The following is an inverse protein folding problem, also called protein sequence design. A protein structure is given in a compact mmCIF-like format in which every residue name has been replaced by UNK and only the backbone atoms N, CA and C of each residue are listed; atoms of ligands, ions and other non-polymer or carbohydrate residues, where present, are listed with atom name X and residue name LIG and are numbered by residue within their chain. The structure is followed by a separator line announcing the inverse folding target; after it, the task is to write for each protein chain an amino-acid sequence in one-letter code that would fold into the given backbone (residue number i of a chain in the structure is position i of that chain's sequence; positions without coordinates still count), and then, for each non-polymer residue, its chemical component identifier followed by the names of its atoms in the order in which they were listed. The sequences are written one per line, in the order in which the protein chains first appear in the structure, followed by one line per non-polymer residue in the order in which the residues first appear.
data_IF_634729834271
#
_entry.id   IF_634729834271
#
_cell.length_a   1.000
_cell.length_b   1.000
_cell.length_c   1.000
_cell.angle_alpha   90.00
_cell.angle_beta   90.00
_cell.angle_gamma   90.00
#
_symmetry.space_group_name_H-M   'P 1'
#
loop_
_entity.id
_entity.type
_entity.pdbx_description
1 polymer ?
#
# COMPACT_ATOMS: atom_id res chain seq x y z
N UNK A 1 47.37 4.33 -0.21
CA UNK A 1 46.60 4.82 1.00
C UNK A 1 45.57 4.72 1.29
N UNK A 2 45.61 4.23 2.34
CA UNK A 2 44.05 3.74 3.09
C UNK A 2 43.39 5.20 3.62
N UNK A 3 42.39 5.31 2.29
CA UNK A 3 41.05 5.96 2.72
C UNK A 3 40.59 5.97 3.96
N UNK A 4 40.65 6.64 4.99
CA UNK A 4 40.91 6.68 6.67
C UNK A 4 39.16 7.57 6.23
N UNK A 5 38.40 6.79 6.37
CA UNK A 5 36.78 7.28 6.35
C UNK A 5 36.69 7.85 8.48
N UNK A 6 36.22 8.74 8.30
CA UNK A 6 35.88 9.67 9.09
C UNK A 6 34.92 8.70 10.15
N UNK A 7 35.68 9.12 11.68
CA UNK A 7 34.87 8.09 12.70
C UNK A 7 33.24 8.56 12.97
N UNK A 8 32.90 9.50 12.39
CA UNK A 8 31.21 10.00 12.18
C UNK A 8 30.64 9.56 11.02
N UNK A 9 31.34 9.17 10.36
CA UNK A 9 30.99 8.56 8.93
C UNK A 9 29.86 7.87 9.05
N UNK A 10 29.98 6.60 9.72
CA UNK A 10 28.67 5.32 10.38
C UNK A 10 27.23 6.19 10.73
N UNK A 11 27.70 7.00 11.37
CA UNK A 11 26.20 7.75 12.65
C UNK A 11 25.64 9.09 11.32
N UNK A 12 26.36 9.59 10.34
CA UNK A 12 26.05 10.50 9.52
C UNK A 12 25.21 9.79 8.51
N UNK A 13 25.69 9.02 7.75
CA UNK A 13 25.11 8.00 6.67
C UNK A 13 23.89 7.49 7.49
N UNK A 14 23.70 7.15 8.61
CA UNK A 14 22.43 5.99 9.80
C UNK A 14 21.57 7.09 9.47
N UNK A 15 21.69 8.17 9.87
CA UNK A 15 21.09 9.74 9.71
C UNK A 15 20.58 10.23 8.58
N UNK A 16 21.45 10.14 7.65
CA UNK A 16 20.80 10.26 6.29
C UNK A 16 20.07 9.14 5.57
N UNK A 17 20.05 7.97 6.12
CA UNK A 17 19.27 6.63 5.65
C UNK A 17 17.42 7.18 6.75
N UNK A 18 17.73 7.43 7.85
CA UNK A 18 16.46 7.77 8.36
C UNK A 18 15.75 8.59 7.58
N UNK A 19 16.62 9.84 7.43
CA UNK A 19 15.66 11.14 6.73
C UNK A 19 14.88 10.14 5.18
N UNK A 20 16.03 9.76 4.51
CA UNK A 20 15.37 9.22 2.84
C UNK A 20 14.17 8.71 3.37
N UNK A 21 14.01 7.67 4.86
CA UNK A 21 13.04 7.06 5.01
C UNK A 21 11.86 7.41 4.88
N UNK A 22 11.84 8.69 5.59
CA UNK A 22 11.09 9.34 6.82
C UNK A 22 10.43 9.88 5.38
N UNK A 23 11.45 10.71 4.97
CA UNK A 23 10.84 11.45 3.10
C UNK A 23 9.52 10.41 2.44
N UNK A 24 10.30 9.39 2.02
CA UNK A 24 9.36 8.25 1.07
C UNK A 24 8.35 8.07 1.61
N UNK A 25 8.07 7.63 3.30
CA UNK A 25 6.84 7.23 3.38
C UNK A 25 5.60 8.58 3.56
N UNK A 26 6.26 9.66 3.81
CA UNK A 26 5.34 10.96 3.87
C UNK A 26 5.03 11.29 2.37
N UNK A 27 5.61 10.56 1.30
CA UNK A 27 5.49 10.59 -0.17
C UNK A 27 4.05 9.73 -0.31
N UNK A 28 4.64 8.79 0.09
CA UNK A 28 3.79 7.44 0.22
C UNK A 28 2.33 7.81 0.61
N UNK A 29 2.04 7.79 1.79
CA UNK A 29 0.70 7.91 2.51
C UNK A 29 0.37 9.13 2.10
N UNK A 30 0.70 10.73 1.61
CA UNK A 30 0.02 11.15 0.58
C UNK A 30 -0.38 10.47 -0.50
N UNK A 31 -0.27 9.66 -1.34
CA UNK A 31 -0.27 9.16 -2.54
C UNK A 31 -1.51 8.22 -2.27
N UNK A 32 -1.29 7.32 -1.24
CA UNK A 32 -2.06 6.43 -0.37
C UNK A 32 -3.64 7.06 -0.22
N UNK A 33 -3.58 8.43 0.51
CA UNK A 33 -4.77 9.36 0.87
C UNK A 33 -5.60 9.80 -0.50
N UNK A 34 -4.41 9.94 -1.51
CA UNK A 34 -4.96 10.90 -2.86
C UNK A 34 -6.00 9.42 -3.45
N UNK A 35 -5.10 8.59 -3.21
CA UNK A 35 -5.76 7.22 -4.20
C UNK A 35 -6.60 6.68 -3.58
N UNK A 36 -6.98 6.17 -1.98
CA UNK A 36 -8.29 6.46 -1.25
C UNK A 36 -9.52 7.20 -1.75
N UNK A 37 -9.23 8.26 -1.81
CA UNK A 37 -10.09 9.90 -1.92
C UNK A 37 -10.23 9.69 -3.96
N UNK A 38 -9.53 9.09 -4.66
CA UNK A 38 -10.19 8.87 -6.19
C UNK A 38 -11.07 7.84 -6.17
N UNK A 39 -10.44 6.61 -5.54
CA UNK A 39 -11.01 5.28 -5.31
C UNK A 39 -13.02 5.73 -4.99
N UNK A 40 -12.87 6.47 -3.58
CA UNK A 40 -13.76 6.60 -2.83
C UNK A 40 -14.84 7.59 -4.03
N UNK A 41 -14.69 8.41 -4.78
CA UNK A 41 -14.97 9.36 -5.59
C UNK A 41 -15.87 8.34 -7.02
N UNK A 42 -14.86 7.27 -7.43
CA UNK A 42 -15.51 6.91 -8.24
C UNK A 42 -16.37 5.70 -7.89
N UNK A 43 -16.25 5.34 -6.88
CA UNK A 43 -17.79 4.81 -6.47
C UNK A 43 -18.62 4.74 -6.18
N UNK A 44 -18.83 6.49 -5.66
CA UNK A 44 -19.70 7.42 -5.17
C UNK A 44 -20.72 7.79 -6.55
N UNK A 45 -19.58 7.83 -8.03
CA UNK A 45 -20.24 7.94 -9.25
C UNK A 45 -20.95 6.88 -9.38
N UNK A 46 -20.55 5.81 -9.00
CA UNK A 46 -20.74 4.58 -9.79
C UNK A 46 -22.05 4.22 -8.97
N UNK A 47 -22.39 4.41 -7.78
CA UNK A 47 -23.41 4.62 -7.11
C UNK A 47 -24.52 4.88 -7.13
N UNK A 48 -24.10 6.82 -7.12
CA UNK A 48 -25.26 7.51 -7.86
C UNK A 48 -25.95 7.16 -9.40
N UNK A 49 -24.98 6.53 -10.28
CA UNK A 49 -25.34 6.12 -11.56
C UNK A 49 -26.51 5.28 -11.40
N UNK A 50 -25.73 3.94 -10.80
CA UNK A 50 -27.43 2.95 -10.31
C UNK A 50 -28.88 3.03 -9.82
N UNK A 51 -28.33 4.78 -9.03
CA UNK A 51 -29.79 4.63 -8.26
C UNK A 51 -30.87 5.38 -9.33
N UNK A 52 -30.13 5.60 -10.52
CA UNK A 52 -30.60 7.04 -11.53
C UNK A 52 -30.84 6.38 -12.50
N UNK A 53 -30.45 5.08 -13.37
CA UNK A 53 -30.13 4.91 -14.16
C UNK A 53 -29.85 3.39 -14.54
N UNK A 54 -30.01 2.32 -15.44
CA UNK A 54 -29.86 1.16 -14.84
C UNK A 54 -28.37 0.06 -15.44
N UNK A 55 -27.59 1.16 -14.41
CA UNK A 55 -26.00 0.56 -14.78
C UNK A 55 -25.90 -0.92 -14.08
N UNK A 56 -26.10 -1.55 -14.97
CA UNK A 56 -25.73 -3.10 -14.44
C UNK A 56 -24.36 -3.53 -14.56
N UNK A 57 -23.93 -4.78 -14.69
CA UNK A 57 -22.91 -5.71 -15.28
C UNK A 57 -22.05 -4.70 -16.18
N UNK A 58 -22.58 -5.13 -17.38
CA UNK A 58 -22.36 -4.26 -18.89
C UNK A 58 -21.93 -3.41 -18.72
N UNK A 59 -22.37 -1.80 -18.08
CA UNK A 59 -21.54 -0.77 -18.12
C UNK A 59 -20.57 -1.11 -17.04
N UNK A 60 -20.09 -1.69 -15.91
CA UNK A 60 -18.84 -1.83 -15.37
C UNK A 60 -17.81 -2.01 -16.11
N UNK A 61 -18.32 -3.44 -16.89
CA UNK A 61 -17.51 -4.24 -17.45
C UNK A 61 -16.47 -3.43 -18.72
N UNK A 62 -17.89 -2.33 -19.10
CA UNK A 62 -17.54 -1.46 -20.08
C UNK A 62 -16.49 0.16 -19.52
N UNK A 63 -16.69 0.42 -18.23
CA UNK A 63 -16.02 1.58 -17.85
C UNK A 63 -14.85 0.80 -17.39
N UNK A 64 -14.51 -0.10 -16.83
CA UNK A 64 -13.67 -0.77 -16.96
C UNK A 64 -12.06 -1.08 -18.04
N UNK A 65 -12.77 -1.43 -18.82
CA UNK A 65 -12.24 -1.08 -20.61
C UNK A 65 -11.86 -0.10 -20.64
N UNK A 66 -12.58 0.63 -20.69
CA UNK A 66 -12.41 2.53 -21.13
C UNK A 66 -11.28 3.11 -20.32
N UNK A 67 -11.37 3.10 -19.01
CA UNK A 67 -10.42 3.79 -17.70
C UNK A 67 -8.78 3.08 -17.87
N UNK A 68 -8.90 1.33 -18.39
CA UNK A 68 -7.10 0.50 -18.21
C UNK A 68 -6.94 1.34 -20.06
N UNK A 69 -7.94 2.14 -20.68
CA UNK A 69 -6.79 1.83 -21.71
C UNK A 69 -6.80 3.49 -21.68
N UNK A 70 -7.20 4.40 -21.02
CA UNK A 70 -7.04 5.51 -20.79
C UNK A 70 -5.70 5.75 -19.79
N UNK A 71 -5.76 4.70 -19.01
CA UNK A 71 -4.76 4.42 -17.86
C UNK A 71 -3.91 3.34 -17.37
N UNK A 72 -3.73 3.22 -18.53
CA UNK A 72 -2.54 1.59 -18.92
C UNK A 72 -1.68 1.12 -17.60
N UNK A 73 -0.86 1.98 -17.02
CA UNK A 73 -0.02 1.97 -16.02
C UNK A 73 -1.11 1.39 -14.69
N UNK A 74 -2.22 2.19 -14.68
CA UNK A 74 -2.74 1.76 -13.26
C UNK A 74 -4.19 0.65 -13.47
N UNK A 75 -3.36 -0.36 -12.53
CA UNK A 75 -4.24 -1.76 -12.74
C UNK A 75 -5.37 -2.01 -11.68
N UNK A 76 -5.65 -0.43 -11.21
CA UNK A 76 -6.66 -0.56 -10.04
C UNK A 76 -8.11 -0.40 -10.82
N UNK A 77 -7.73 -0.59 -12.36
CA UNK A 77 -9.30 -0.54 -12.92
C UNK A 77 -10.02 -1.74 -13.33
N UNK A 78 -9.70 -2.69 -12.50
CA UNK A 78 -10.55 -4.01 -12.84
C UNK A 78 -12.13 -3.87 -12.50
N UNK A 79 -12.91 -4.98 -13.39
CA UNK A 79 -14.82 -4.72 -12.95
C UNK A 79 -14.77 -5.40 -11.64
N UNK A 80 -13.86 -6.15 -11.17
CA UNK A 80 -14.01 -6.21 -9.74
C UNK A 80 -13.72 -5.19 -8.47
N UNK A 81 -12.49 -4.24 -8.70
CA UNK A 81 -12.40 -2.97 -8.24
C UNK A 81 -12.93 -2.02 -8.41
N UNK A 82 -13.93 -1.49 -9.61
CA UNK A 82 -14.47 -1.28 -9.46
C UNK A 82 -16.15 -0.78 -8.67
N UNK A 83 -16.43 -2.71 -8.38
CA UNK A 83 -17.13 -3.06 -7.08
C UNK A 83 -16.77 -2.73 -5.82
N UNK A 84 -16.20 -3.17 -5.58
CA UNK A 84 -15.10 -2.49 -4.42
C UNK A 84 -14.90 -1.68 -4.06
N UNK A 85 -14.62 0.22 -5.16
CA UNK A 85 -14.39 1.33 -4.99
C UNK A 85 -15.87 1.43 -4.24
N UNK A 86 -17.17 0.90 -4.88
CA UNK A 86 -18.31 1.56 -4.68
C UNK A 86 -18.88 0.79 -3.35
N UNK A 87 -18.26 -0.51 -2.85
CA UNK A 87 -18.65 -1.00 -1.75
C UNK A 87 -18.03 -0.13 -0.37
N UNK A 88 -17.09 0.20 -1.31
CA UNK A 88 -15.85 1.60 -0.11
C UNK A 88 -17.17 2.53 0.00
N UNK A 89 -17.21 3.40 -0.90
CA UNK A 89 -18.47 4.39 -0.86
C UNK A 89 -19.58 4.28 0.04
N UNK A 90 -19.86 3.20 -0.47
CA UNK A 90 -21.21 2.53 0.72
C UNK A 90 -20.87 2.64 2.14
N UNK A 91 -19.77 1.96 2.49
CA UNK A 91 -19.53 1.12 3.90
C UNK A 91 -18.64 2.88 4.83
N UNK A 92 -18.67 3.82 3.47
CA UNK A 92 -17.97 5.01 4.40
C UNK A 92 -18.41 6.26 3.60
N UNK A 93 -19.88 6.31 3.55
CA UNK A 93 -20.30 7.50 2.84
C UNK A 93 -20.06 9.19 2.42
N UNK A 94 -19.42 9.30 3.97
CA UNK A 94 -19.06 10.55 4.26
C UNK A 94 -17.19 10.67 3.30
N UNK A 95 -17.00 11.66 2.31
CA UNK A 95 -15.64 11.91 2.29
C UNK A 95 -14.45 12.16 3.35
N UNK A 96 -14.97 13.11 4.59
CA UNK A 96 -14.49 13.60 5.59
C UNK A 96 -13.79 12.23 6.23
N UNK A 97 -14.66 11.00 6.25
CA UNK A 97 -14.23 9.61 6.82
C UNK A 97 -12.83 8.62 6.08
N UNK A 98 -12.68 9.49 4.79
CA UNK A 98 -11.45 9.20 4.14
C UNK A 98 -10.10 9.88 4.49
N UNK A 99 -10.17 11.11 5.02
CA UNK A 99 -8.98 12.46 5.88
C UNK A 99 -8.95 12.41 7.03
N UNK A 100 -9.98 11.31 7.75
CA UNK A 100 -10.10 11.70 9.23
C UNK A 100 -10.45 10.71 9.98
N UNK A 101 -10.34 9.20 9.53
CA UNK A 101 -10.73 8.25 9.77
C UNK A 101 -9.39 7.59 9.49
N UNK A 102 -8.95 6.59 10.39
CA UNK A 102 -7.96 5.37 10.35
C UNK A 102 -7.95 4.56 8.95
N UNK A 103 -9.16 4.54 8.41
CA UNK A 103 -8.96 3.75 7.17
C UNK A 103 -8.43 4.59 5.33
N UNK A 104 -8.21 5.93 5.84
CA UNK A 104 -7.73 6.72 5.18
C UNK A 104 -6.12 6.82 5.06
N UNK A 105 -5.71 5.64 5.88
CA UNK A 105 -4.15 5.45 5.70
C UNK A 105 -4.07 3.88 5.96
N UNK A 106 -4.84 3.19 5.66
CA UNK A 106 -4.66 1.75 5.11
C UNK A 106 -4.12 1.70 4.09
N UNK A 107 -3.53 0.74 3.47
CA UNK A 107 -3.07 0.42 1.94
C UNK A 107 -4.39 -0.32 1.55
N UNK A 108 -5.09 0.01 -0.04
CA UNK A 108 -6.42 -0.28 -0.57
C UNK A 108 -6.20 -1.65 -0.37
N UNK A 109 -5.29 -2.95 -0.46
CA UNK A 109 -5.64 -4.18 0.07
C UNK A 109 -6.04 -4.70 1.60
N UNK A 110 -5.80 -3.79 2.31
CA UNK A 110 -6.21 -4.17 4.02
C UNK A 110 -7.95 -3.34 3.54
N UNK A 111 -8.15 -2.11 3.00
CA UNK A 111 -9.78 -2.03 3.25
C UNK A 111 -10.39 -2.95 2.24
N UNK A 112 -10.28 -3.72 0.90
CA UNK A 112 -10.81 -4.75 0.62
C UNK A 112 -10.78 -5.61 1.93
N UNK A 113 -9.86 -6.23 2.45
CA UNK A 113 -9.64 -7.00 3.39
C UNK A 113 -11.09 -6.59 4.26
N UNK A 114 -11.10 -5.54 5.01
CA UNK A 114 -12.37 -5.21 5.99
C UNK A 114 -13.35 -5.50 5.14
N UNK A 115 -13.72 -5.06 3.92
CA UNK A 115 -15.21 -5.34 3.45
C UNK A 115 -15.40 -6.19 3.11
N UNK A 116 -14.79 -7.36 3.31
CA UNK A 116 -14.85 -8.69 2.71
C UNK A 116 -14.98 -9.38 4.03
N UNK A 117 -14.31 -9.19 5.02
CA UNK A 117 -14.44 -9.93 5.89
C UNK A 117 -15.65 -9.67 7.14
N UNK A 118 -15.75 -7.97 7.02
CA UNK A 118 -16.74 -7.60 8.10
C UNK A 118 -17.69 -6.98 7.57
N UNK A 119 -19.26 -7.25 8.11
CA UNK A 119 -20.53 -6.69 7.66
C UNK A 119 -20.80 -5.64 8.26
N UNK A 120 -20.37 -5.49 9.75
CA UNK A 120 -20.54 -4.70 10.76
C UNK A 120 -19.81 -3.63 10.07
N UNK A 121 -20.31 -1.93 10.39
CA UNK A 121 -19.35 -1.03 10.25
C UNK A 121 -18.31 -0.55 11.79
N UNK A 122 -19.16 -0.74 12.77
CA UNK A 122 -18.41 0.00 14.20
C UNK A 122 -17.07 -1.03 14.08
N UNK A 123 -17.20 -2.74 13.69
CA UNK A 123 -16.37 -3.30 13.57
C UNK A 123 -15.17 -2.51 12.47
N UNK A 124 -15.76 -2.43 11.42
CA UNK A 124 -14.50 -1.77 10.38
C UNK A 124 -13.81 -0.91 10.70
N UNK A 125 -14.83 0.05 11.60
CA UNK A 125 -13.87 1.28 11.79
C UNK A 125 -13.04 1.20 12.99
N UNK A 126 -13.18 0.23 13.94
CA UNK A 126 -12.55 -0.32 15.11
C UNK A 126 -11.35 -1.11 14.61
N UNK A 127 -11.04 -2.31 13.68
CA UNK A 127 -10.21 -2.92 12.76
C UNK A 127 -9.56 -1.85 12.29
N UNK A 128 -9.68 -1.15 11.78
CA UNK A 128 -8.83 -0.09 10.74
C UNK A 128 -7.93 0.89 11.92
N UNK A 129 -9.13 1.32 12.92
CA UNK A 129 -7.99 1.85 13.60
C UNK A 129 -7.04 1.10 14.91
N UNK A 130 -7.17 0.00 15.02
CA UNK A 130 -6.30 -1.11 15.38
C UNK A 130 -4.50 -1.39 14.48
N UNK A 131 -5.42 -1.64 13.06
CA UNK A 131 -4.53 -1.60 11.93
C UNK A 131 -3.63 -0.48 11.52
N UNK A 132 -3.79 0.80 11.84
CA UNK A 132 -3.49 2.26 11.70
C UNK A 132 -2.13 2.10 12.71
N UNK A 133 -3.13 2.36 13.86
CA UNK A 133 -2.16 2.19 14.96
C UNK A 133 -1.51 0.87 15.35
N UNK A 134 -1.14 -0.43 14.94
CA UNK A 134 -0.01 -1.05 14.89
C UNK A 134 0.58 -1.73 13.79
N UNK A 135 -0.11 -0.78 12.72
CA UNK A 135 0.83 -1.14 11.03
C UNK A 135 0.94 -2.51 10.67
N UNK A 136 -0.10 -3.16 11.03
CA UNK A 136 -0.42 -4.49 10.57
C UNK A 136 0.28 -4.73 9.20
N UNK A 137 0.61 -6.11 8.62
CA UNK A 137 0.43 -6.84 7.57
C UNK A 137 -0.72 -7.27 7.21
N UNK A 138 -0.90 -7.42 6.13
CA UNK A 138 -2.19 -8.04 5.40
C UNK A 138 -2.62 -9.07 5.96
N UNK A 139 -1.68 -10.30 6.02
CA UNK A 139 -2.16 -11.40 6.47
C UNK A 139 -2.24 -11.65 8.09
N UNK A 140 -1.63 -10.26 8.81
CA UNK A 140 -1.52 -10.00 10.02
C UNK A 140 -3.46 -9.29 10.66
N UNK A 141 -3.53 -8.77 9.82
CA UNK A 141 -5.01 -8.10 9.85
C UNK A 141 -5.73 -8.89 9.77
N UNK A 142 -6.07 -9.87 8.40
CA UNK A 142 -6.56 -11.12 8.08
C UNK A 142 -7.28 -11.74 9.21
N UNK A 143 -5.73 -12.51 10.32
CA UNK A 143 -5.52 -13.42 11.52
C UNK A 143 -6.29 -12.51 12.28
N UNK A 144 -6.20 -11.25 12.65
CA UNK A 144 -7.06 -10.76 14.18
C UNK A 144 -8.28 -10.77 13.64
N UNK A 145 -8.81 -10.48 12.45
CA UNK A 145 -10.61 -10.71 12.25
C UNK A 145 -10.60 -12.02 12.48
N UNK A 146 -9.58 -12.69 11.59
CA UNK A 146 -10.38 -14.13 11.99
C UNK A 146 -10.46 -14.99 13.53
N UNK A 147 -9.67 -14.83 13.89
CA UNK A 147 -9.56 -14.69 15.71
C UNK A 147 -9.89 -13.59 16.80
N UNK A 148 -10.92 -12.85 15.98
CA UNK A 148 -11.97 -11.90 16.53
C UNK A 148 -11.39 -11.53 17.71
N UNK A 149 -9.82 -10.12 17.43
CA UNK A 149 -9.59 -9.50 18.47
C UNK A 149 -9.96 -8.92 19.38
N UNK A 150 -11.75 -7.76 18.53
CA UNK A 150 -12.59 -7.63 19.12
C UNK A 150 -13.25 -8.08 20.10
N UNK A 151 -13.45 -9.49 20.47
CA UNK A 151 -13.98 -9.86 21.21
C UNK A 151 -13.72 -10.61 22.48
N UNK A 152 -11.76 -10.77 22.14
CA UNK A 152 -10.49 -11.25 23.30
C UNK A 152 -10.54 -10.25 24.04
N UNK A 153 -10.20 -8.77 23.31
CA UNK A 153 -9.75 -7.44 23.89
C UNK A 153 -11.33 -7.43 24.93
N UNK A 154 -12.36 -7.41 25.01
CA UNK A 154 -13.33 -6.85 25.48
C UNK A 154 -12.85 -7.41 26.68
N UNK A 155 -12.74 -9.12 26.75
CA UNK A 155 -13.26 -9.88 27.68
C UNK A 155 -12.26 -10.02 28.83
N UNK A 156 -10.79 -9.19 28.41
CA UNK A 156 -9.93 -9.26 29.20
C UNK A 156 -10.04 -8.20 30.35
N UNK A 157 -9.92 -8.64 31.79
CA UNK A 157 -10.28 -7.43 32.38
C UNK A 157 -8.50 -6.81 32.36
N UNK A 158 -8.52 -5.65 32.20
CA UNK A 158 -7.45 -4.44 32.40
C UNK A 158 -5.82 -4.78 32.69
N UNK A 159 -5.32 -6.05 31.96
CA UNK A 159 -4.05 -6.68 32.04
C UNK A 159 -3.04 -6.17 30.79
N UNK A 160 -3.80 -6.30 29.72
CA UNK A 160 -2.68 -6.46 28.55
C UNK A 160 -3.04 -4.92 28.00
N UNK A 161 -2.84 -3.69 28.57
CA UNK A 161 -2.27 -2.43 28.10
C UNK A 161 -0.63 -2.22 28.33
N UNK A 162 -0.27 -2.73 27.23
CA UNK A 162 1.33 -3.35 27.62
C UNK A 162 2.30 -4.22 26.81
N UNK A 163 1.47 -4.58 25.81
CA UNK A 163 2.37 -5.72 24.84
C UNK A 163 1.81 -5.51 23.17
N UNK A 164 1.96 -4.01 22.57
CA UNK A 164 2.76 -4.10 21.56
C UNK A 164 3.24 -2.59 20.96
N UNK A 165 4.50 -2.42 21.47
CA UNK A 165 5.72 -1.54 21.31
C UNK A 165 5.15 -1.13 19.63
N UNK A 166 5.55 0.04 19.62
CA UNK A 166 5.77 0.64 17.79
C UNK A 166 6.74 0.06 16.99
N UNK A 167 6.38 -0.75 16.01
CA UNK A 167 7.29 -0.98 14.75
C UNK A 167 6.84 -0.07 13.99
N UNK A 168 7.12 1.35 14.06
CA UNK A 168 7.31 2.05 12.74
C UNK A 168 8.31 1.30 11.50
N UNK A 169 7.32 0.42 10.70
CA UNK A 169 8.06 -0.37 9.93
C UNK A 169 6.75 -1.17 8.98
N UNK A 170 5.98 -1.70 9.47
CA UNK A 170 5.42 -2.69 8.69
C UNK A 170 4.47 -2.44 7.54
N UNK A 171 3.19 -1.59 8.02
CA UNK A 171 2.58 -0.64 7.56
C UNK A 171 2.82 0.53 6.31
N UNK A 172 3.87 0.86 7.05
CA UNK A 172 5.31 1.66 5.84
C UNK A 172 5.30 1.16 4.64
N UNK A 173 6.20 -0.14 4.81
CA UNK A 173 6.17 -1.05 3.78
C UNK A 173 5.14 -1.85 3.07
N UNK A 174 4.45 -1.86 3.36
CA UNK A 174 2.91 -2.73 3.11
C UNK A 174 2.59 -1.38 1.99
N UNK A 175 2.43 -0.41 2.83
CA UNK A 175 2.24 1.34 1.54
C UNK A 175 2.99 1.27 0.29
N UNK A 176 4.39 0.86 1.14
CA UNK A 176 5.66 0.87 -0.58
C UNK A 176 5.42 -0.33 -1.07
N UNK A 177 4.83 -1.25 -0.67
CA UNK A 177 4.71 -2.78 -1.23
C UNK A 177 2.88 -2.56 -2.01
N UNK A 178 2.42 -1.86 -1.89
CA UNK A 178 0.79 -1.93 -2.47
C UNK A 178 0.93 -1.40 -3.69
N UNK A 179 0.56 -2.05 -4.84
CA UNK A 179 0.87 -2.43 -6.11
C UNK A 179 0.14 -1.02 -6.83
N UNK A 180 -1.36 -0.47 -6.58
CA UNK A 180 -2.00 0.59 -6.78
C UNK A 180 -1.51 1.78 -5.93
N UNK A 181 -0.82 1.82 -4.79
CA UNK A 181 -0.02 3.14 -4.53
C UNK A 181 1.21 3.25 -5.26
N UNK A 182 1.51 2.45 -5.79
CA UNK A 182 2.97 2.53 -6.31
C UNK A 182 2.93 2.86 -7.87
N UNK A 183 1.95 2.51 -8.61
CA UNK A 183 1.40 3.06 -9.52
C UNK A 183 0.66 3.84 -9.67
N UNK A 184 0.01 4.62 -8.76
CA UNK A 184 -0.33 5.42 -8.85
C UNK A 184 0.79 6.52 -8.74
N UNK A 185 1.55 6.55 -8.17
CA UNK A 185 3.30 7.44 -7.89
C UNK A 185 3.75 7.46 -9.08
N UNK A 186 3.66 6.32 -9.97
CA UNK A 186 4.24 6.05 -11.63
C UNK A 186 2.88 7.28 -12.46
N UNK A 187 3.80 8.85 -12.36
CA UNK A 187 3.32 9.43 -13.14
C UNK A 187 3.45 8.83 -14.71
N UNK A 188 2.48 8.52 -15.74
CA UNK A 188 2.43 7.87 -16.93
C UNK A 188 3.78 8.37 -17.34
N UNK A 189 4.90 7.21 -17.59
CA UNK A 189 5.84 8.13 -18.23
C UNK A 189 6.87 6.10 -18.30
N UNK A 190 7.10 5.54 -19.57
CA UNK A 190 8.03 5.12 -20.03
C UNK A 190 9.49 4.91 -19.37
N UNK A 191 9.88 5.83 -18.37
CA UNK A 191 11.02 6.52 -17.76
C UNK A 191 10.89 5.62 -16.56
N UNK A 192 9.96 5.68 -15.74
CA UNK A 192 10.03 4.86 -14.33
C UNK A 192 10.05 4.16 -13.96
N UNK A 193 9.80 2.84 -14.84
CA UNK A 193 9.76 1.87 -14.38
C UNK A 193 10.89 0.98 -15.15
N UNK A 194 11.70 1.32 -15.65
CA UNK A 194 12.73 1.20 -16.23
C UNK A 194 13.85 1.67 -15.61
N UNK A 195 14.04 2.78 -14.79
CA UNK A 195 14.49 3.31 -13.49
C UNK A 195 14.56 2.60 -12.38
N UNK A 196 13.31 2.06 -12.12
CA UNK A 196 12.80 1.19 -10.71
C UNK A 196 13.16 -0.14 -11.14
N UNK A 197 13.31 -0.61 -12.29
CA UNK A 197 14.45 -2.11 -12.55
C UNK A 197 15.72 -2.71 -12.48
N UNK A 198 15.82 -1.25 -13.33
CA UNK A 198 17.48 -0.63 -12.69
C UNK A 198 18.27 -0.82 -11.27
N UNK A 199 17.06 -0.19 -11.20
CA UNK A 199 17.63 0.30 -9.23
C UNK A 199 17.78 -0.90 -8.74
N UNK A 200 16.79 -2.20 -9.15
CA UNK A 200 16.57 -3.25 -8.59
C UNK A 200 17.74 -4.12 -8.91
N UNK A 201 17.99 -4.38 -10.05
CA UNK A 201 19.05 -4.86 -10.82
C UNK A 201 20.33 -4.83 -9.83
N UNK A 202 20.86 -2.91 -9.32
CA UNK A 202 22.20 -2.18 -9.08
C UNK A 202 21.82 -3.06 -7.99
N UNK A 203 20.70 -2.98 -7.14
CA UNK A 203 20.84 -3.24 -5.59
C UNK A 203 21.03 -4.96 -5.40
N UNK A 204 20.95 -6.04 -6.77
CA UNK A 204 21.07 -7.37 -6.30
C UNK A 204 22.85 -7.42 -6.74
N UNK A 205 23.06 -6.79 -7.75
CA UNK A 205 24.38 -6.76 -8.26
C UNK A 205 25.17 -6.16 -6.82
N UNK A 206 25.00 -5.22 -6.46
CA UNK A 206 25.98 -4.92 -5.42
C UNK A 206 25.83 -5.74 -4.26
N UNK A 207 24.61 -6.32 -3.79
CA UNK A 207 24.93 -7.28 -2.81
C UNK A 207 25.66 -8.27 -3.37
N UNK A 208 25.62 -8.80 -4.36
CA UNK A 208 26.45 -10.55 -4.99
C UNK A 208 28.14 -9.69 -4.55
N UNK A 209 28.25 -8.40 -4.89
CA UNK A 209 29.58 -7.94 -4.73
C UNK A 209 30.02 -7.81 -3.74
N UNK A 210 28.89 -7.17 -2.56
CA UNK A 210 29.81 -6.95 -1.05
C UNK A 210 29.69 -9.01 0.01
N UNK A 211 29.29 -9.99 -0.77
CA UNK A 211 29.25 -11.19 -0.18
C UNK A 211 30.60 -11.46 -0.59
N UNK A 212 31.60 -11.03 -1.60
CA UNK A 212 33.12 -11.77 -1.60
C UNK A 212 33.24 -12.45 -3.36
N UNK A 213 34.48 -12.70 -2.73
CA UNK A 213 34.93 -12.86 -4.42
C UNK A 213 35.00 -14.19 -4.98
N UNK A 214 33.29 -14.22 -5.73
CA UNK A 214 32.78 -15.50 -6.74
C UNK A 214 32.55 -14.63 -7.88
N UNK A 215 33.32 -15.40 -9.03
CA UNK A 215 32.94 -15.05 -10.52
C UNK A 215 31.33 -14.30 -10.59
N UNK A 216 31.58 -12.87 -10.45
CA UNK A 216 30.60 -11.70 -10.88
C UNK A 216 29.98 -11.46 -12.01
N UNK A 217 31.28 -10.93 -12.79
CA UNK A 217 31.48 -11.30 -14.46
C UNK A 217 30.82 -11.84 -15.51
N UNK A 218 30.29 -13.52 -14.86
CA UNK A 218 29.50 -14.08 -15.77
C UNK A 218 27.54 -14.06 -14.95
N UNK A 219 27.70 -13.09 -14.08
CA UNK A 219 26.13 -12.90 -13.72
C UNK A 219 25.66 -11.42 -14.60
N UNK A 220 27.10 -10.65 -14.39
CA UNK A 220 26.84 -9.71 -15.00
C UNK A 220 26.51 -9.23 -16.49
N UNK A 221 26.86 -10.47 -17.28
CA UNK A 221 26.79 -10.54 -18.86
C UNK A 221 25.72 -11.12 -19.27
N UNK A 222 25.19 -12.16 -18.39
CA UNK A 222 23.64 -12.62 -18.44
C UNK A 222 22.14 -11.60 -17.80
N UNK A 223 22.59 -10.97 -17.32
CA UNK A 223 21.69 -9.79 -17.10
C UNK A 223 21.81 -9.45 -17.65
N UNK A 224 22.54 -8.36 -18.49
CA UNK A 224 22.75 -7.61 -19.72
C UNK A 224 21.86 -7.77 -21.19
N UNK A 225 21.46 -9.08 -21.41
CA UNK A 225 21.07 -9.98 -21.82
C UNK A 225 19.49 -10.61 -21.96
N UNK A 226 18.86 -10.28 -20.84
CA UNK A 226 17.39 -10.06 -20.45
C UNK A 226 16.66 -8.76 -21.52
N UNK A 227 15.70 -9.26 -22.22
CA UNK A 227 15.00 -8.62 -23.12
C UNK A 227 14.41 -7.48 -22.39
#
# INVERSE_FOLDING_TARGET
MSDLVPDDYASTLEELKQRVHAARLRVQRRANNELLQLWWHLGQTIRARRSQEAWGTNVLDRLAKDLRAEFPSMKGFSPANLRYMRRFAEAWPDLDSIRQRPVGELPWGHVIELLDKLDDQELRDWYAGKDAHHGWSRPVLAHQITTRLHEREAAAPTNFAGALERLDSDQAQEITKDPYALQFLAVDGDASERELEQRMVDRILQTMQELGPGDWHVAELKLALLP
#
